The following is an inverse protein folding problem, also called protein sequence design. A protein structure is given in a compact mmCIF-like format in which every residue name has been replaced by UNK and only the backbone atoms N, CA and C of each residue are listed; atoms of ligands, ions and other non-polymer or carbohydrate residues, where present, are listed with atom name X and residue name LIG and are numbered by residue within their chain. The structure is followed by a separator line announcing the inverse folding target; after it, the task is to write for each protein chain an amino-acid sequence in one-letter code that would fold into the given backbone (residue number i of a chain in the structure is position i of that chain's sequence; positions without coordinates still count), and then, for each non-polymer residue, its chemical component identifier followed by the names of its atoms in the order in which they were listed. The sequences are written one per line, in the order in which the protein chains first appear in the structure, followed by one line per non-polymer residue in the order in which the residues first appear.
data_IF_065514667063
#
_entry.id   IF_065514667063
#
_cell.length_a   1.000
_cell.length_b   1.000
_cell.length_c   1.000
_cell.angle_alpha   90.00
_cell.angle_beta   90.00
_cell.angle_gamma   90.00
#
_symmetry.space_group_name_H-M   'P 1'
#
loop_
_entity.id
_entity.type
_entity.pdbx_description
1 polymer ?
#
# COMPACT_ATOMS: atom_id res chain seq x y z
N UNK A 1 27.56 25.07 -60.68
CA UNK A 1 28.70 23.99 -60.32
C UNK A 1 28.51 24.02 -59.08
N UNK A 2 27.12 23.15 -58.18
CA UNK A 2 27.13 22.98 -56.54
C UNK A 2 28.93 22.68 -55.96
N UNK A 3 29.27 23.67 -55.20
CA UNK A 3 30.71 22.62 -54.89
C UNK A 3 29.94 21.98 -53.61
N UNK A 4 31.36 20.67 -53.89
CA UNK A 4 30.86 19.28 -53.37
C UNK A 4 30.94 19.78 -51.65
N UNK A 5 31.80 20.52 -51.51
CA UNK A 5 31.86 21.11 -50.42
C UNK A 5 30.80 21.48 -49.12
N UNK A 6 29.77 22.03 -49.87
CA UNK A 6 28.84 22.68 -49.88
C UNK A 6 27.77 21.91 -49.05
N UNK A 7 28.04 20.58 -49.91
CA UNK A 7 27.13 19.47 -50.30
C UNK A 7 27.47 18.92 -48.60
N UNK A 8 28.29 18.81 -48.17
CA UNK A 8 28.81 17.64 -47.11
C UNK A 8 28.42 18.83 -45.66
N UNK A 9 28.89 20.47 -45.85
CA UNK A 9 27.96 21.11 -44.58
C UNK A 9 26.91 20.86 -44.70
N UNK A 10 26.24 21.19 -45.87
CA UNK A 10 24.53 20.67 -45.98
C UNK A 10 23.57 19.68 -45.05
N UNK A 11 24.33 18.17 -45.45
CA UNK A 11 24.34 17.21 -44.96
C UNK A 11 24.48 17.08 -43.42
N UNK A 12 25.97 17.66 -43.10
CA UNK A 12 26.15 17.44 -41.59
C UNK A 12 25.27 18.44 -40.82
N UNK A 13 25.07 20.30 -41.39
CA UNK A 13 24.27 20.35 -40.42
C UNK A 13 22.93 20.20 -40.45
N UNK A 14 22.55 19.17 -41.42
CA UNK A 14 21.28 18.41 -41.43
C UNK A 14 20.83 17.34 -40.16
N UNK A 15 22.44 16.45 -40.24
CA UNK A 15 22.38 15.55 -38.95
C UNK A 15 22.47 16.08 -37.42
N UNK A 16 22.83 17.31 -37.20
CA UNK A 16 23.62 17.57 -36.15
C UNK A 16 21.89 18.53 -35.59
N UNK A 17 21.04 19.01 -37.13
CA UNK A 17 19.95 19.29 -36.41
C UNK A 17 19.04 18.39 -36.14
N UNK A 18 18.74 16.90 -37.03
CA UNK A 18 17.96 15.94 -36.14
C UNK A 18 18.27 15.55 -35.09
N UNK A 19 19.87 15.33 -34.73
CA UNK A 19 20.15 14.79 -33.33
C UNK A 19 19.94 15.87 -32.13
N UNK A 20 20.52 17.07 -32.33
CA UNK A 20 19.75 18.12 -31.25
C UNK A 20 18.12 18.19 -31.00
N UNK A 21 17.38 17.85 -32.05
CA UNK A 21 16.23 17.47 -31.79
C UNK A 21 15.45 16.56 -31.21
N UNK A 22 16.36 15.13 -31.05
CA UNK A 22 15.90 13.86 -30.43
C UNK A 22 17.48 14.28 -28.75
N UNK A 23 18.04 15.28 -28.80
CA UNK A 23 18.50 15.58 -28.07
C UNK A 23 17.26 16.57 -27.01
N UNK A 24 16.95 17.38 -27.48
CA UNK A 24 16.32 18.50 -26.65
C UNK A 24 14.88 17.28 -26.18
N UNK A 25 14.70 16.73 -27.04
CA UNK A 25 13.19 15.90 -26.55
C UNK A 25 13.51 14.66 -25.69
N UNK A 26 15.03 14.08 -25.32
CA UNK A 26 15.38 13.46 -24.84
C UNK A 26 15.39 13.98 -23.07
N UNK A 27 15.92 15.28 -22.99
CA UNK A 27 15.85 16.73 -22.34
C UNK A 27 14.56 16.65 -21.63
N UNK A 28 13.75 17.01 -22.37
CA UNK A 28 12.48 17.48 -21.85
C UNK A 28 11.70 15.89 -20.92
N UNK A 29 12.15 14.44 -21.67
CA UNK A 29 11.84 13.90 -20.69
C UNK A 29 12.48 13.70 -19.63
N UNK A 30 13.55 13.77 -19.61
CA UNK A 30 14.44 14.26 -18.32
C UNK A 30 14.79 15.03 -17.21
N UNK A 31 14.13 16.43 -17.41
CA UNK A 31 14.29 17.33 -16.77
C UNK A 31 12.84 17.51 -16.45
N UNK A 32 11.87 17.63 -17.19
CA UNK A 32 10.36 17.71 -17.26
C UNK A 32 9.59 16.85 -16.07
N UNK A 33 10.48 15.35 -16.50
CA UNK A 33 9.43 14.57 -15.56
C UNK A 33 10.38 13.44 -14.41
N UNK A 34 11.66 13.94 -14.50
CA UNK A 34 12.63 13.47 -13.37
C UNK A 34 11.81 13.84 -11.81
N UNK A 35 11.87 14.85 -11.52
CA UNK A 35 11.01 14.85 -10.20
C UNK A 35 10.12 14.23 -9.56
N UNK A 36 8.90 14.03 -10.43
CA UNK A 36 7.95 12.74 -10.34
C UNK A 36 8.46 11.37 -9.85
N UNK A 37 9.53 10.74 -10.42
CA UNK A 37 10.05 9.38 -9.56
C UNK A 37 11.18 9.52 -8.71
N UNK A 38 11.96 10.57 -8.57
CA UNK A 38 12.80 10.39 -7.55
C UNK A 38 11.91 10.80 -6.26
N UNK A 39 11.28 12.00 -6.12
CA UNK A 39 10.13 12.37 -4.90
C UNK A 39 8.88 11.38 -4.35
N UNK A 40 8.53 10.75 -5.17
CA UNK A 40 7.73 9.22 -4.98
C UNK A 40 8.50 8.40 -4.42
N UNK A 41 9.50 8.03 -4.41
CA UNK A 41 10.87 6.52 -3.85
C UNK A 41 11.24 7.40 -2.48
N UNK A 42 12.07 8.66 -2.56
CA UNK A 42 12.16 9.04 -1.19
C UNK A 42 11.17 9.47 0.10
N UNK A 43 10.20 10.21 -0.21
CA UNK A 43 8.94 9.97 0.57
C UNK A 43 8.66 8.94 1.24
N UNK A 44 8.16 7.35 0.04
CA UNK A 44 8.27 6.72 0.81
C UNK A 44 9.06 6.48 1.70
N UNK A 45 10.48 6.77 2.31
CA UNK A 45 11.13 5.88 3.45
C UNK A 45 11.05 6.38 4.73
N UNK A 46 10.86 8.02 4.67
CA UNK A 46 10.56 8.61 5.71
C UNK A 46 8.89 8.60 6.37
N UNK A 47 7.84 7.93 6.03
CA UNK A 47 6.64 7.85 6.05
C UNK A 47 6.40 6.41 6.59
N UNK A 48 7.05 5.75 7.17
CA UNK A 48 6.76 4.42 7.91
C UNK A 48 7.04 4.89 9.48
N UNK A 49 7.19 6.02 10.13
CA UNK A 49 7.66 6.27 11.02
C UNK A 49 6.92 7.53 11.85
N UNK A 50 5.59 8.29 10.63
CA UNK A 50 5.17 8.89 11.02
C UNK A 50 3.96 8.47 11.52
N UNK A 51 3.64 8.72 13.00
CA UNK A 51 2.21 8.38 13.91
C UNK A 51 1.66 9.22 12.84
N UNK A 52 0.84 8.67 12.30
CA UNK A 52 -0.49 9.47 11.30
C UNK A 52 -1.28 9.80 12.67
N UNK A 53 -1.60 11.27 12.66
CA UNK A 53 -2.45 11.36 14.05
C UNK A 53 -4.47 10.21 13.60
N UNK A 54 -4.52 10.20 15.35
CA UNK A 54 -5.19 9.35 15.20
C UNK A 54 -6.94 10.07 14.89
N UNK A 55 -7.79 10.05 14.13
CA UNK A 55 -8.39 9.96 13.39
C UNK A 55 -10.24 10.10 14.16
N UNK A 56 -10.45 11.40 14.57
CA UNK A 56 -12.21 11.20 14.90
C UNK A 56 -12.93 10.32 15.03
N UNK A 57 -13.90 9.73 16.08
CA UNK A 57 -14.49 8.87 15.62
C UNK A 57 -16.33 9.07 15.33
N UNK A 58 -16.83 9.02 14.87
CA UNK A 58 -17.92 9.78 13.89
C UNK A 58 -19.08 8.93 15.10
N UNK A 59 -20.42 9.26 15.45
CA UNK A 59 -21.25 8.75 16.27
C UNK A 59 -22.55 9.24 15.71
N UNK A 60 -23.97 8.75 15.22
CA UNK A 60 -24.97 9.17 15.19
C UNK A 60 -25.99 9.15 16.48
N UNK A 61 -26.79 10.55 17.03
CA UNK A 61 -27.34 10.33 18.23
C UNK A 61 -29.03 10.31 17.14
N UNK A 62 -29.93 9.54 18.21
CA UNK A 62 -31.53 9.97 17.27
C UNK A 62 -31.65 11.12 18.58
N UNK A 63 -32.80 12.33 17.82
CA UNK A 63 -33.17 13.03 18.52
C UNK A 63 -33.93 12.56 19.95
N UNK A 64 -33.55 12.83 21.04
CA UNK A 64 -34.42 12.71 22.43
C UNK A 64 -33.73 11.61 23.47
N UNK A 65 -32.68 11.37 22.14
CA UNK A 65 -32.10 9.92 22.96
C UNK A 65 -30.27 10.11 23.00
N UNK A 66 -30.13 9.47 24.56
CA UNK A 66 -28.12 9.98 24.94
C UNK A 66 -27.73 9.06 24.46
N UNK A 67 -27.77 8.05 23.74
CA UNK A 67 -27.25 6.96 22.98
C UNK A 67 -26.49 7.23 22.03
N UNK A 68 -25.50 7.04 21.61
CA UNK A 68 -24.59 7.07 20.71
C UNK A 68 -23.88 6.21 19.89
N UNK A 69 -24.85 5.67 18.55
CA UNK A 69 -24.36 5.06 17.81
C UNK A 69 -23.37 5.04 16.99
N UNK A 70 -21.86 4.47 17.40
CA UNK A 70 -20.34 4.51 16.48
C UNK A 70 -21.39 4.36 14.71
N UNK A 71 -20.89 5.39 14.08
CA UNK A 71 -20.95 5.16 12.57
C UNK A 71 -19.67 4.92 11.72
N UNK A 72 -18.73 5.24 11.79
CA UNK A 72 -17.07 5.08 11.68
C UNK A 72 -16.32 5.31 12.81
N UNK A 73 -15.28 4.28 12.97
CA UNK A 73 -14.20 4.51 14.36
C UNK A 73 -13.27 3.57 13.81
N UNK A 74 -12.35 4.18 14.41
CA UNK A 74 -10.92 3.63 13.95
C UNK A 74 -10.25 2.14 14.79
N UNK A 75 -10.44 1.21 13.65
CA UNK A 75 -9.48 0.17 14.56
C UNK A 75 -8.25 -0.13 14.09
N UNK A 76 -7.13 -1.13 14.94
CA UNK A 76 -6.20 -1.71 14.94
C UNK A 76 -5.61 -2.44 13.92
N UNK A 77 -5.41 -2.64 13.23
CA UNK A 77 -5.22 -3.86 11.97
C UNK A 77 -3.96 -3.79 11.88
N UNK A 78 -3.52 -5.35 11.96
CA UNK A 78 -2.23 -5.68 11.89
C UNK A 78 -1.85 -5.89 9.95
N UNK A 79 -1.11 -4.94 9.55
CA UNK A 79 -0.66 -5.24 8.15
C UNK A 79 1.00 -6.07 8.21
N UNK A 80 0.95 -6.63 7.12
CA UNK A 80 2.12 -7.54 7.05
C UNK A 80 2.89 -7.37 5.66
N UNK A 81 3.97 -6.70 5.62
CA UNK A 81 5.15 -6.44 4.66
C UNK A 81 5.95 -7.22 4.60
N UNK A 82 6.65 -7.21 3.38
CA UNK A 82 7.81 -7.67 2.54
C UNK A 82 8.73 -6.33 2.63
N UNK A 83 10.29 -6.35 2.88
CA UNK A 83 11.11 -5.45 2.78
C UNK A 83 12.27 -6.21 2.42
N UNK A 84 11.99 -5.96 0.64
CA UNK A 84 12.69 -6.88 -0.42
C UNK A 84 14.63 -6.98 0.10
N UNK A 85 15.04 -5.76 0.78
CA UNK A 85 16.32 -5.36 0.79
C UNK A 85 17.09 -5.86 1.64
N UNK A 86 15.68 -6.35 2.96
CA UNK A 86 16.41 -7.31 4.11
C UNK A 86 16.87 -8.45 3.96
N UNK A 87 15.40 -8.99 3.09
CA UNK A 87 15.32 -10.69 2.49
C UNK A 87 16.83 -11.17 1.67
N UNK A 88 17.25 -11.91 2.44
CA UNK A 88 18.59 -12.20 1.77
C UNK A 88 18.79 -13.25 0.91
N UNK A 89 17.76 -13.97 0.99
CA UNK A 89 17.42 -15.81 0.11
C UNK A 89 15.88 -15.36 -0.05
N UNK A 90 15.48 -14.39 -0.76
CA UNK A 90 14.08 -14.70 -1.49
C UNK A 90 13.24 -16.30 -1.98
N UNK A 91 13.98 -16.92 -2.73
CA UNK A 91 13.34 -18.61 -3.07
C UNK A 91 13.08 -19.09 -1.10
N UNK A 92 13.81 -19.36 -0.46
CA UNK A 92 13.42 -19.57 0.48
C UNK A 92 12.86 -18.90 1.53
N UNK A 93 12.18 -17.31 1.76
CA UNK A 93 11.01 -17.16 2.27
C UNK A 93 10.07 -17.53 1.65
N UNK A 94 9.84 -17.32 0.25
CA UNK A 94 8.51 -17.50 -0.44
C UNK A 94 8.30 -19.24 -0.15
N UNK A 95 9.54 -19.91 -0.31
CA UNK A 95 8.87 -21.37 -0.34
C UNK A 95 8.62 -21.90 1.73
N UNK A 96 8.77 -20.74 2.31
CA UNK A 96 7.79 -20.81 3.72
C UNK A 96 6.84 -19.93 3.53
N UNK A 97 6.47 -18.61 2.92
CA UNK A 97 5.98 -18.23 2.88
C UNK A 97 4.50 -18.77 1.95
N UNK A 98 4.53 -19.04 1.13
CA UNK A 98 3.79 -19.66 -0.04
C UNK A 98 2.44 -20.80 1.10
N UNK A 99 2.65 -21.77 1.52
CA UNK A 99 2.10 -22.85 1.84
C UNK A 99 1.11 -22.12 3.21
N UNK A 100 1.38 -21.21 3.82
CA UNK A 100 0.73 -20.01 4.67
C UNK A 100 -0.15 -19.35 4.17
N UNK A 101 0.52 -18.65 2.59
CA UNK A 101 -0.83 -17.67 2.33
C UNK A 101 -1.40 -18.64 1.86
N UNK A 102 -1.23 -19.26 1.06
CA UNK A 102 -2.36 -20.42 0.51
C UNK A 102 -3.24 -20.87 1.32
N UNK A 103 -3.17 -21.59 2.75
CA UNK A 103 -4.15 -21.37 3.82
C UNK A 103 -5.22 -20.17 4.48
N UNK A 104 -4.14 -19.31 4.03
CA UNK A 104 -4.90 -18.12 4.68
C UNK A 104 -6.01 -17.56 3.30
N UNK A 105 -5.96 -17.64 2.53
CA UNK A 105 -6.97 -17.50 1.27
C UNK A 105 -7.62 -18.67 0.73
N UNK A 106 -7.57 -19.80 1.38
CA UNK A 106 -8.43 -21.01 1.17
C UNK A 106 -9.27 -20.91 2.33
N UNK A 107 -9.03 -20.01 3.52
CA UNK A 107 -9.90 -19.89 5.16
C UNK A 107 -10.61 -18.44 4.57
N UNK A 108 -10.22 -17.44 3.89
CA UNK A 108 -10.98 -16.34 3.88
C UNK A 108 -12.53 -16.84 2.87
N UNK A 109 -11.53 -17.76 1.86
CA UNK A 109 -12.75 -18.01 0.55
C UNK A 109 -13.55 -18.93 1.41
N UNK A 110 -13.64 -19.68 2.19
CA UNK A 110 -14.61 -20.69 3.26
C UNK A 110 -15.48 -20.03 3.68
N UNK A 111 -15.07 -18.52 4.50
CA UNK A 111 -15.66 -17.78 5.35
C UNK A 111 -16.75 -16.82 4.45
N UNK A 112 -16.40 -16.28 3.25
CA UNK A 112 -16.80 -15.66 2.50
C UNK A 112 -18.12 -16.85 2.16
N UNK A 113 -17.90 -17.81 1.53
CA UNK A 113 -18.96 -18.78 1.33
C UNK A 113 -19.84 -19.03 2.20
N UNK A 114 -19.60 -19.11 3.52
CA UNK A 114 -20.61 -19.31 4.73
C UNK A 114 -21.01 -18.23 4.85
N UNK A 115 -20.68 -16.81 4.55
CA UNK A 115 -21.62 -15.70 4.61
C UNK A 115 -22.53 -15.81 3.62
N UNK A 116 -21.64 -15.76 2.60
CA UNK A 116 -23.42 -15.67 0.66
C UNK A 116 -23.66 -16.93 1.51
N UNK A 117 -23.83 -18.05 1.88
CA UNK A 117 -24.63 -18.87 1.99
C UNK A 117 -25.71 -18.58 3.16
N UNK A 118 -25.62 -18.24 4.11
CA UNK A 118 -26.08 -17.86 5.04
C UNK A 118 -27.13 -16.58 5.18
N UNK A 119 -26.80 -15.76 4.25
CA UNK A 119 -27.60 -14.87 3.34
C UNK A 119 -28.28 -15.31 2.72
N UNK A 120 -28.55 -16.12 2.34
CA UNK A 120 -29.55 -16.80 0.99
C UNK A 120 -29.28 -16.33 -0.31
N UNK A 121 -28.02 -15.72 -0.67
CA UNK A 121 -27.61 -15.68 -1.73
C UNK A 121 -26.63 -16.94 -2.27
N UNK A 122 -27.17 -17.88 -3.07
CA UNK A 122 -26.15 -18.72 -4.11
C UNK A 122 -25.34 -18.38 -5.16
N UNK A 123 -24.43 -17.85 -5.00
CA UNK A 123 -23.53 -17.45 -5.48
C UNK A 123 -22.32 -18.60 -5.45
N UNK A 124 -22.94 -19.36 -6.98
CA UNK A 124 -21.48 -20.15 -7.16
C UNK A 124 -19.97 -19.48 -7.91
N UNK A 125 -19.33 -19.30 -6.92
CA UNK A 125 -17.87 -19.36 -7.47
C UNK A 125 -17.75 -19.93 -8.17
N UNK A 126 -16.86 -20.10 -9.15
CA UNK A 126 -16.98 -21.17 -9.88
C UNK A 126 -15.45 -21.87 -9.44
N UNK A 127 -15.69 -22.96 -9.42
CA UNK A 127 -14.60 -24.15 -8.68
C UNK A 127 -13.44 -23.79 -9.59
N UNK A 128 -12.54 -23.28 -9.04
CA UNK A 128 -11.15 -23.29 -9.74
C UNK A 128 -10.76 -24.69 -9.33
N UNK A 129 -10.62 -25.79 -10.39
CA UNK A 129 -10.08 -27.39 -10.86
C UNK A 129 -8.68 -27.12 -10.86
N UNK A 130 -8.17 -25.68 -10.16
CA UNK A 130 -6.69 -26.42 -10.54
C UNK A 130 -5.96 -26.80 -9.24
N UNK A 131 -5.40 -27.83 -9.84
CA UNK A 131 -5.13 -28.40 -8.49
C UNK A 131 -4.13 -27.85 -7.26
N UNK A 132 -4.39 -28.21 -6.29
CA UNK A 132 -3.75 -27.51 -5.05
C UNK A 132 -1.85 -27.10 -5.49
N UNK A 133 -1.31 -28.49 -5.95
CA UNK A 133 0.03 -28.53 -5.88
C UNK A 133 0.35 -27.00 -7.13
N UNK A 134 -0.27 -26.47 -7.67
CA UNK A 134 -0.18 -25.59 -9.02
C UNK A 134 -0.67 -24.45 -8.27
N UNK A 135 -1.46 -23.97 -7.87
CA UNK A 135 -1.69 -22.84 -6.92
C UNK A 135 -1.01 -22.32 -5.65
N UNK A 136 -0.32 -23.75 -4.75
CA UNK A 136 1.12 -23.47 -4.48
C UNK A 136 1.97 -22.65 -4.78
N UNK A 137 2.88 -23.94 -5.82
CA UNK A 137 3.62 -23.08 -6.96
C UNK A 137 3.74 -22.08 -7.33
N UNK A 138 2.31 -21.18 -8.12
CA UNK A 138 1.97 -19.88 -8.58
C UNK A 138 2.22 -19.02 -7.64
N UNK A 139 1.79 -19.28 -6.26
CA UNK A 139 1.61 -18.32 -5.30
C UNK A 139 3.26 -18.25 -5.25
N UNK A 140 3.82 -18.97 -5.16
CA UNK A 140 5.47 -19.30 -4.23
C UNK A 140 6.40 -18.46 -5.61
N UNK A 141 5.69 -18.49 -6.76
CA UNK A 141 6.57 -18.01 -8.35
C UNK A 141 6.06 -16.16 -7.76
N UNK A 142 4.97 -16.27 -7.51
CA UNK A 142 4.35 -14.90 -7.28
C UNK A 142 5.52 -14.14 -6.08
N UNK A 143 5.12 -14.62 -4.86
CA UNK A 143 6.41 -14.31 -4.34
C UNK A 143 7.79 -13.90 -4.51
N UNK A 144 8.03 -15.14 -5.06
CA UNK A 144 9.85 -14.85 -5.37
C UNK A 144 10.16 -13.98 -5.93
N UNK A 145 9.24 -13.25 -7.21
CA UNK A 145 9.25 -12.42 -8.10
C UNK A 145 8.78 -11.40 -7.15
N UNK A 146 8.47 -11.02 -6.24
CA UNK A 146 7.54 -10.01 -5.09
C UNK A 146 9.43 -9.39 -4.72
N UNK A 147 9.70 -11.07 -3.64
CA UNK A 147 10.95 -10.77 -2.84
C UNK A 147 11.72 -10.46 -3.52
N UNK A 148 12.59 -10.78 -4.52
CA UNK A 148 13.76 -10.59 -5.70
C UNK A 148 13.63 -8.86 -6.13
N UNK A 149 12.60 -8.20 -5.94
CA UNK A 149 12.42 -7.19 -6.55
C UNK A 149 12.94 -5.90 -5.35
N UNK A 150 14.54 -5.61 -5.15
CA UNK A 150 14.99 -5.12 -4.12
C UNK A 150 15.53 -3.62 -4.71
N UNK A 151 14.76 -3.28 -5.83
CA UNK A 151 14.33 -1.87 -6.02
C UNK A 151 13.17 -1.20 -5.13
N UNK A 152 11.90 -1.94 -4.74
CA UNK A 152 10.79 -1.66 -3.76
C UNK A 152 11.25 -1.57 -2.78
N UNK A 153 11.02 -0.77 -1.56
CA UNK A 153 11.08 -0.78 -0.32
C UNK A 153 10.30 -1.39 0.40
N UNK A 154 9.02 -1.63 -0.26
CA UNK A 154 7.97 -2.40 0.40
C UNK A 154 7.16 -2.97 0.03
N UNK A 155 6.88 -4.66 -0.08
CA UNK A 155 5.83 -5.28 -0.51
C UNK A 155 5.09 -5.62 0.05
N UNK A 156 3.34 -5.46 0.19
CA UNK A 156 2.58 -5.66 1.39
C UNK A 156 1.98 -7.77 0.50
N UNK A 157 2.13 -8.26 1.64
CA UNK A 157 1.94 -9.95 1.66
C UNK A 157 0.51 -10.27 1.25
N UNK A 158 -0.21 -9.51 1.70
CA UNK A 158 -1.71 -9.28 1.53
C UNK A 158 -2.12 -8.33 0.76
N UNK A 159 -3.43 -8.62 0.29
CA UNK A 159 -3.92 -7.23 -0.25
C UNK A 159 -4.61 -6.19 0.44
N UNK A 160 -4.63 -4.77 0.13
CA UNK A 160 -5.18 -3.60 1.21
C UNK A 160 -6.42 -4.07 1.94
N UNK A 161 -7.62 -4.96 1.25
CA UNK A 161 -8.51 -4.92 1.46
C UNK A 161 -8.64 -6.27 2.50
N UNK A 162 -7.53 -7.44 2.67
CA UNK A 162 -7.36 -8.30 3.39
C UNK A 162 -6.72 -8.13 4.92
N UNK A 163 -7.66 -8.15 5.40
CA UNK A 163 -6.97 -8.47 7.21
C UNK A 163 -6.44 -9.83 7.53
N UNK A 164 -4.95 -9.60 8.00
CA UNK A 164 -4.05 -10.99 8.52
C UNK A 164 -5.11 -11.70 9.84
N UNK A 165 -5.61 -12.76 9.96
CA UNK A 165 -6.30 -13.81 10.52
C UNK A 165 -4.99 -14.12 11.64
N UNK A 166 -5.24 -14.49 12.64
CA UNK A 166 -4.89 -14.85 13.65
C UNK A 166 -3.84 -16.03 13.34
N UNK A 167 -4.39 -17.43 12.50
CA UNK A 167 -3.76 -18.43 12.70
C UNK A 167 -2.31 -17.78 11.32
N UNK A 168 -2.37 -16.86 10.19
CA UNK A 168 -1.64 -16.35 9.87
C UNK A 168 -0.27 -15.26 10.21
N UNK A 169 -0.88 -14.36 10.87
CA UNK A 169 -0.36 -13.48 12.09
C UNK A 169 0.69 -14.56 12.89
N UNK A 170 0.05 -15.91 13.46
CA UNK A 170 0.74 -16.75 14.30
C UNK A 170 2.32 -17.32 13.24
N UNK A 171 1.84 -17.55 12.68
CA UNK A 171 2.56 -18.01 11.70
C UNK A 171 4.20 -17.31 11.30
N UNK A 172 3.80 -16.06 11.12
CA UNK A 172 4.80 -14.96 11.08
C UNK A 172 5.30 -14.49 12.33
N UNK A 173 4.62 -14.18 13.35
CA UNK A 173 5.55 -14.07 14.62
C UNK A 173 6.31 -15.05 15.14
N UNK A 174 6.04 -16.29 14.46
CA UNK A 174 6.70 -17.68 15.74
C UNK A 174 8.06 -17.54 14.30
N UNK A 175 7.79 -17.50 12.74
CA UNK A 175 9.11 -17.53 12.08
C UNK A 175 10.23 -16.96 12.11
N UNK A 176 9.49 -15.26 12.38
CA UNK A 176 10.23 -14.35 12.35
C UNK A 176 11.26 -14.00 11.39
N UNK A 177 10.56 -14.51 9.90
CA UNK A 177 11.14 -14.47 8.88
C UNK A 177 11.80 -13.35 8.14
N UNK A 178 13.31 -13.30 8.32
CA UNK A 178 13.92 -11.91 7.72
C UNK A 178 13.50 -11.05 6.80
N UNK A 179 13.42 -9.82 7.42
CA UNK A 179 12.45 -8.99 6.11
C UNK A 179 11.01 -9.09 5.76
N UNK A 180 10.44 -9.83 6.45
CA UNK A 180 8.86 -9.76 6.63
C UNK A 180 8.66 -9.05 7.93
N UNK A 181 7.60 -7.62 7.94
CA UNK A 181 7.65 -7.20 9.04
C UNK A 181 6.27 -7.09 9.15
N UNK A 182 5.49 -7.22 10.30
CA UNK A 182 4.26 -7.06 11.08
C UNK A 182 4.34 -5.07 11.51
N UNK A 183 3.18 -4.43 11.12
CA UNK A 183 3.10 -3.64 11.57
C UNK A 183 1.27 -3.03 12.29
N UNK A 184 1.39 -2.73 13.24
CA UNK A 184 -0.22 -1.98 13.71
C UNK A 184 -0.60 -0.24 12.65
N UNK A 185 -1.83 -1.07 12.15
CA UNK A 185 -2.03 0.36 11.90
C UNK A 185 -3.62 0.74 11.77
N UNK A 186 -3.90 2.04 11.77
CA UNK A 186 -5.23 2.03 12.19
C UNK A 186 -5.81 2.24 10.50
N UNK A 187 -7.27 1.30 10.48
CA UNK A 187 -7.72 1.58 9.84
C UNK A 187 -9.08 1.71 10.32
N UNK A 188 -9.44 2.65 9.29
CA UNK A 188 -11.35 3.40 9.39
C UNK A 188 -12.32 2.03 8.90
N UNK A 189 -13.30 1.79 9.85
CA UNK A 189 -14.11 1.04 9.90
C UNK A 189 -15.49 1.38 9.83
N UNK A 190 -16.32 1.02 9.11
CA UNK A 190 -17.58 1.55 9.07
C UNK A 190 -18.80 0.16 9.61
N UNK A 191 -18.73 -0.04 10.51
CA UNK A 191 -19.94 -0.98 11.28
C UNK A 191 -21.26 -0.88 10.07
N UNK A 192 -22.27 -0.10 10.04
CA UNK A 192 -23.11 0.03 9.33
C UNK A 192 -22.81 0.04 7.85
N UNK A 193 -21.88 -0.69 7.39
CA UNK A 193 -21.72 -0.85 5.76
C UNK A 193 -22.93 -0.20 4.72
N UNK A 194 -24.07 -0.31 4.84
CA UNK A 194 -24.65 0.01 3.65
C UNK A 194 -26.06 1.16 4.21
N UNK A 195 -26.47 1.42 5.24
CA UNK A 195 -27.17 2.34 5.72
C UNK A 195 -26.95 3.82 5.67
N UNK A 196 -25.47 3.94 5.19
CA UNK A 196 -24.77 5.66 5.68
C UNK A 196 -23.81 5.68 4.85
N UNK A 197 -23.06 4.98 3.93
CA UNK A 197 -22.20 5.17 2.98
C UNK A 197 -21.76 6.16 2.26
N UNK A 198 -23.12 6.45 1.38
CA UNK A 198 -23.36 7.50 0.34
C UNK A 198 -23.76 8.55 1.28
N UNK A 199 -23.70 8.49 2.68
CA UNK A 199 -24.06 10.12 3.53
C UNK A 199 -22.63 10.48 4.24
N UNK A 200 -22.13 9.17 5.13
CA UNK A 200 -21.12 9.13 5.58
C UNK A 200 -19.63 9.29 4.93
N UNK A 201 -19.61 8.99 3.29
CA UNK A 201 -18.50 8.62 2.79
C UNK A 201 -17.44 7.82 3.39
N UNK A 202 -16.30 8.26 2.75
CA UNK A 202 -15.27 7.34 2.96
C UNK A 202 -13.80 8.26 2.63
N UNK A 203 -12.93 7.16 3.46
CA UNK A 203 -11.50 7.69 3.28
C UNK A 203 -10.41 7.27 3.08
N UNK A 204 -9.93 7.97 1.85
CA UNK A 204 -8.94 7.51 0.60
C UNK A 204 -7.96 8.20 0.57
N UNK A 205 -6.55 7.62 -0.42
CA UNK A 205 -5.57 8.17 -0.39
C UNK A 205 -5.55 9.60 -1.29
N UNK A 206 -5.19 10.59 -0.87
CA UNK A 206 -4.89 11.83 -2.10
C UNK A 206 -3.50 12.22 -1.36
N UNK A 207 -2.85 12.13 -2.67
CA UNK A 207 -1.40 12.17 -2.95
C UNK A 207 -0.80 11.30 -2.05
N UNK A 208 -0.70 11.56 -0.29
CA UNK A 208 0.46 10.91 0.12
C UNK A 208 -0.18 10.73 1.80
N UNK A 209 -1.49 11.26 1.76
CA UNK A 209 -1.83 10.91 2.99
C UNK A 209 -3.54 10.32 3.15
N UNK A 210 -4.23 9.98 4.03
CA UNK A 210 -5.39 9.44 3.99
C UNK A 210 -6.14 10.69 4.29
N UNK A 211 -7.13 11.02 3.38
CA UNK A 211 -8.30 12.03 3.67
C UNK A 211 -9.74 11.59 3.72
N UNK A 212 -10.84 12.06 3.85
CA UNK A 212 -12.15 12.28 3.92
C UNK A 212 -12.03 12.53 2.33
N UNK A 213 -13.06 11.65 1.24
CA UNK A 213 -13.12 12.04 0.10
C UNK A 213 -14.61 12.66 -0.26
N UNK A 214 -15.08 12.44 0.77
CA UNK A 214 -16.86 12.56 0.54
C UNK A 214 -17.72 12.91 1.44
N UNK A 215 -18.88 13.12 2.01
CA UNK A 215 -19.59 13.11 2.67
C UNK A 215 -19.35 13.47 4.05
N UNK A 216 -19.74 13.08 5.07
CA UNK A 216 -19.60 13.65 6.95
C UNK A 216 -17.82 13.48 6.53
N UNK A 217 -16.84 12.42 5.88
CA UNK A 217 -16.03 12.39 6.46
C UNK A 217 -14.92 13.63 5.49
N UNK A 218 -15.37 14.10 4.43
CA UNK A 218 -14.76 15.47 3.80
C UNK A 218 -15.05 16.37 4.31
N UNK A 219 -16.54 16.65 4.45
CA UNK A 219 -16.73 17.49 4.97
C UNK A 219 -15.79 17.97 6.61
N UNK A 220 -15.58 17.28 7.19
CA UNK A 220 -15.59 17.69 8.63
C UNK A 220 -13.92 17.09 8.67
N UNK A 221 -13.07 16.92 7.77
CA UNK A 221 -11.57 16.59 7.33
C UNK A 221 -11.10 17.50 8.36
N UNK A 222 -11.01 18.59 8.58
CA UNK A 222 -10.21 19.44 9.75
C UNK A 222 -10.03 19.09 10.70
N UNK A 223 -11.25 18.29 11.42
CA UNK A 223 -11.73 18.15 12.71
C UNK A 223 -11.34 16.72 12.84
N UNK A 224 -11.79 16.00 11.81
CA UNK A 224 -10.99 14.28 11.66
C UNK A 224 -10.04 14.12 12.09
N UNK A 225 -9.05 14.81 10.97
CA UNK A 225 -7.78 14.19 10.34
C UNK A 225 -7.21 13.94 11.69
N UNK A 226 -7.10 14.69 12.71
CA UNK A 226 -6.16 15.12 14.25
C UNK A 226 -5.44 16.13 14.19
N UNK A 227 -4.75 16.39 14.89
CA UNK A 227 -3.67 17.02 14.55
C UNK A 227 -2.30 16.29 15.06
N UNK A 228 -1.58 16.80 13.59
CA UNK A 228 0.33 16.09 14.08
C UNK A 228 0.57 16.78 15.22
N UNK A 229 0.89 15.75 16.15
CA UNK A 229 2.34 16.10 17.54
C UNK A 229 3.27 15.94 17.06
N UNK A 230 4.19 16.70 16.64
CA UNK A 230 5.72 16.92 16.92
C UNK A 230 6.63 15.79 17.79
N UNK A 231 6.98 14.97 17.06
CA UNK A 231 7.70 13.86 17.98
C UNK A 231 9.19 14.68 17.27
N UNK A 232 9.48 15.39 18.18
CA UNK A 232 11.36 16.45 17.80
C UNK A 232 12.19 14.78 18.72
N UNK A 233 12.37 14.03 17.61
CA UNK A 233 13.51 12.65 17.71
C UNK A 233 14.92 13.53 17.46
N UNK A 234 15.76 14.51 18.71
CA UNK A 234 17.35 14.37 18.66
C UNK A 234 17.65 12.97 18.55
N UNK A 235 18.92 13.39 17.16
CA UNK A 235 19.68 11.68 16.96
C UNK A 235 20.56 12.28 18.09
N UNK A 236 21.16 10.93 18.51
CA UNK A 236 22.75 10.65 18.86
C UNK A 236 23.50 10.42 18.06
N UNK A 237 24.50 10.58 18.06
CA UNK A 237 26.09 10.22 17.38
C UNK A 237 26.21 8.98 16.79
N UNK A 238 25.46 8.42 17.22
CA UNK A 238 25.27 7.01 17.78
C UNK A 238 24.38 6.33 16.51
N UNK A 239 23.37 6.94 16.09
CA UNK A 239 22.22 6.37 15.16
C UNK A 239 21.23 6.03 15.84
N UNK A 240 21.20 5.69 16.96
CA UNK A 240 19.88 5.72 18.48
C UNK A 240 19.01 6.61 18.17
N UNK A 241 17.38 5.95 18.17
CA UNK A 241 16.28 7.28 18.27
C UNK A 241 16.11 7.32 19.89
N UNK A 242 16.20 7.99 20.96
CA UNK A 242 15.27 8.21 22.24
C UNK A 242 14.15 9.07 22.28
N UNK A 243 13.30 8.89 22.69
CA UNK A 243 11.93 9.01 22.83
C UNK A 243 11.95 10.06 23.95
N UNK A 244 11.63 11.27 23.89
CA UNK A 244 11.50 12.12 24.50
C UNK A 244 10.14 13.22 24.96
N UNK A 245 8.65 12.50 25.50
CA UNK A 245 8.03 12.81 25.58
C UNK A 245 7.66 14.38 26.78
N UNK A 246 7.11 15.41 26.27
CA UNK A 246 6.29 16.65 27.04
C UNK A 246 4.77 16.24 26.62
#
# INVERSE_FOLDING_TARGET
MHNPQQRIWLLLAATLFLFGGLTARLVDLQIVRHDYFQAVAENQRQRAAELAPHRGTIYLQEQGSTELFPVAVNNKARIAYAVPRDIKDPLVIAEQVAPALLAYRDRQKQRVQEILTSTGQETSLPEEQTENTNREAIIKDELYRKFNQKTDPYEPLLRFYEILDEEFLAFLEEKQLPGIVIEEQEVRTYPEQTLAAHILGYVGWKDDHKVGRYGIEGYYEDQLAGHLGFFAAEQDTSGGFIGVGH
#
